data_IF_518607588160
#
_entry.id   IF_518607588160
#
_cell.length_a   1.000
_cell.length_b   1.000
_cell.length_c   1.000
_cell.angle_alpha   90.00
_cell.angle_beta   90.00
_cell.angle_gamma   90.00
#
_symmetry.space_group_name_H-M   'P 1'
#
loop_
_entity.id
_entity.type
_entity.pdbx_description
1 polymer ?
#
# COMPACT_ATOMS: atom_id res chain seq x y z
N UNK A 1 -13.50 -10.31 5.08
CA UNK A 1 -14.10 -9.44 6.19
C UNK A 1 -13.57 -8.23 5.93
N UNK A 2 -14.67 -7.16 5.57
CA UNK A 2 -14.06 -5.49 5.03
C UNK A 2 -13.47 -5.32 6.32
N UNK A 3 -12.00 -4.53 5.74
CA UNK A 3 -10.96 -3.86 6.87
C UNK A 3 -11.87 -2.95 7.58
N UNK A 4 -12.49 -3.36 9.19
CA UNK A 4 -12.23 -2.21 9.71
C UNK A 4 -11.67 -1.62 10.27
N UNK A 5 -11.93 0.53 9.98
CA UNK A 5 -10.85 1.68 9.89
C UNK A 5 -10.34 1.54 8.39
N UNK A 6 -11.27 1.14 7.23
CA UNK A 6 -10.46 1.87 6.30
C UNK A 6 -10.12 3.38 6.18
N UNK A 7 -11.27 3.87 6.39
CA UNK A 7 -11.28 5.63 6.43
C UNK A 7 -10.08 6.15 7.19
N UNK A 8 -9.76 5.26 8.29
CA UNK A 8 -8.37 5.82 9.00
C UNK A 8 -7.17 5.45 8.55
N UNK A 9 -7.43 4.34 7.90
CA UNK A 9 -5.93 3.96 7.43
C UNK A 9 -5.87 5.03 6.30
N UNK A 10 -6.64 5.39 5.21
CA UNK A 10 -6.67 6.60 4.06
C UNK A 10 -6.30 7.52 4.78
N UNK A 11 -6.99 8.37 5.99
CA UNK A 11 -6.40 9.52 6.26
C UNK A 11 -4.84 8.91 6.61
N UNK A 12 -4.59 7.98 7.74
CA UNK A 12 -3.28 8.06 8.02
C UNK A 12 -2.35 8.37 6.77
N UNK A 13 -2.55 7.57 5.90
CA UNK A 13 -2.05 7.39 4.53
C UNK A 13 -1.60 8.62 4.24
N UNK A 14 -2.73 9.16 3.69
CA UNK A 14 -2.65 10.61 3.21
C UNK A 14 -2.30 12.07 3.60
N UNK A 15 -1.81 11.71 5.53
CA UNK A 15 -1.27 12.46 6.37
C UNK A 15 0.29 12.14 6.51
N UNK A 16 0.62 11.08 5.81
CA UNK A 16 2.10 10.85 5.36
C UNK A 16 2.00 10.84 4.20
N UNK A 17 1.52 11.75 3.07
CA UNK A 17 1.83 11.98 1.46
C UNK A 17 1.98 10.85 0.86
N UNK A 18 1.22 9.37 1.21
CA UNK A 18 0.75 8.91 0.19
C UNK A 18 -0.32 9.14 -0.92
N UNK A 19 -0.12 8.91 -2.13
CA UNK A 19 -1.40 9.07 -3.19
C UNK A 19 -1.67 7.74 -3.46
N UNK A 20 -3.32 7.67 -3.85
CA UNK A 20 -3.86 6.53 -4.17
C UNK A 20 -3.41 6.52 -5.68
N UNK A 21 -2.30 5.90 -5.96
CA UNK A 21 -1.92 6.10 -7.49
C UNK A 21 -3.08 5.21 -8.51
N UNK A 22 -3.31 4.25 -8.39
CA UNK A 22 -4.61 3.60 -9.60
C UNK A 22 -6.17 3.66 -8.53
N UNK A 23 -6.87 4.28 -9.49
CA UNK A 23 -8.36 4.04 -9.30
C UNK A 23 -8.76 2.54 -9.08
N UNK A 24 -8.16 1.68 -10.45
CA UNK A 24 -8.24 0.15 -10.66
C UNK A 24 -8.00 -0.33 -9.59
N UNK A 25 -9.28 -1.22 -8.85
CA UNK A 25 -8.44 -2.70 -8.29
C UNK A 25 -8.16 -3.83 -8.72
N UNK A 26 -6.74 -3.89 -8.09
CA UNK A 26 -6.26 -5.31 -8.58
C UNK A 26 -6.68 -6.34 -8.19
N UNK A 27 -6.54 -7.71 -8.92
CA UNK A 27 -6.73 -8.43 -7.58
C UNK A 27 -5.64 -9.06 -6.71
N UNK A 28 -6.32 -9.47 -5.64
CA UNK A 28 -5.35 -10.27 -4.25
C UNK A 28 -5.03 -10.95 -4.86
N UNK A 29 -3.74 -11.40 -4.49
CA UNK A 29 -2.84 -12.80 -4.22
C UNK A 29 -3.06 -13.43 -3.30
N UNK A 30 -4.24 -12.93 -2.36
CA UNK A 30 -4.56 -14.08 -0.80
C UNK A 30 -5.55 -14.04 -1.18
N UNK A 31 -6.83 -13.64 -1.81
CA UNK A 31 -8.33 -13.85 -1.35
C UNK A 31 -8.58 -13.93 -3.02
N UNK A 32 -7.81 -13.43 -4.20
CA UNK A 32 -8.29 -13.54 -5.24
C UNK A 32 -9.67 -12.55 -5.78
N UNK A 33 -9.68 -11.98 -4.75
CA UNK A 33 -11.00 -11.01 -4.92
C UNK A 33 -10.17 -9.43 -5.71
N UNK A 34 -10.85 -8.21 -7.15
CA UNK A 34 -10.33 -7.69 -7.19
C UNK A 34 -10.84 -6.19 -6.31
N UNK A 35 -10.34 -6.56 -5.48
CA UNK A 35 -9.95 -4.91 -4.19
C UNK A 35 -8.99 -4.51 -3.75
N UNK A 36 -7.51 -4.97 -4.64
CA UNK A 36 -6.36 -4.14 -4.34
C UNK A 36 -6.73 -3.21 -4.46
N UNK A 37 -6.12 -1.58 -3.73
CA UNK A 37 -5.88 -0.35 -3.83
C UNK A 37 -4.00 -0.12 -3.58
N UNK A 38 -3.65 0.64 -4.57
CA UNK A 38 -2.20 0.71 -4.60
C UNK A 38 -2.08 2.19 -3.92
N UNK A 39 -1.11 2.54 -3.19
CA UNK A 39 -0.69 4.10 -2.83
C UNK A 39 0.50 3.96 -2.72
N UNK A 40 0.78 4.93 -3.65
CA UNK A 40 2.20 5.65 -3.83
C UNK A 40 2.71 6.40 -2.98
N UNK A 41 4.08 7.41 -2.67
CA UNK A 41 4.67 8.08 -2.39
C UNK A 41 5.95 8.48 -3.08
N UNK A 42 6.14 8.89 -3.72
CA UNK A 42 7.44 9.57 -4.16
C UNK A 42 8.33 10.68 -3.84
N UNK A 43 9.58 10.53 -3.88
CA UNK A 43 10.30 11.54 -3.26
C UNK A 43 11.64 11.88 -4.01
N UNK A 44 12.74 12.52 -3.66
CA UNK A 44 13.67 12.43 -4.96
C UNK A 44 15.09 11.64 -4.08
N UNK A 45 14.70 11.15 -2.85
CA UNK A 45 15.90 9.80 -2.90
C UNK A 45 15.49 8.72 -2.58
N UNK A 46 13.83 8.19 -3.14
CA UNK A 46 13.48 7.44 -3.16
C UNK A 46 11.77 7.31 -3.28
N UNK A 47 10.80 6.22 -3.32
CA UNK A 47 9.53 6.02 -3.29
C UNK A 47 9.25 5.25 -2.55
N UNK A 48 7.96 4.65 -2.29
CA UNK A 48 6.95 3.45 -1.56
C UNK A 48 5.90 3.43 -2.11
N UNK A 49 5.77 2.22 -2.19
CA UNK A 49 4.11 1.54 -3.19
C UNK A 49 3.57 0.37 -1.71
N UNK A 50 2.32 1.10 -1.55
CA UNK A 50 1.84 0.02 -0.45
C UNK A 50 0.53 -0.27 -1.16
N UNK A 51 0.40 -2.00 -1.60
CA UNK A 51 -0.73 -2.34 -1.66
C UNK A 51 -1.68 -3.04 -0.79
N UNK A 52 -3.09 -2.77 -0.68
CA UNK A 52 -3.75 -3.26 0.13
C UNK A 52 -5.14 -3.38 -0.37
N UNK A 53 -5.74 -4.95 -0.27
CA UNK A 53 -6.75 -5.75 -0.09
C UNK A 53 -8.01 -5.53 0.79
N UNK A 54 -8.51 -4.70 0.25
CA UNK A 54 -9.86 -4.03 0.90
C UNK A 54 -10.93 -5.04 1.38
N UNK A 55 -10.41 -6.34 1.29
CA UNK A 55 -11.54 -7.63 1.21
C UNK A 55 -10.98 -8.44 2.21
N UNK A 56 -9.93 -8.66 2.68
CA UNK A 56 -9.20 -9.27 2.94
C UNK A 56 -7.69 -8.84 4.66
N UNK A 57 -7.83 -7.71 4.07
CA UNK A 57 -6.65 -6.90 5.21
C UNK A 57 -5.34 -6.97 4.57
N UNK A 58 -5.02 -8.02 3.91
CA UNK A 58 -3.61 -8.19 3.10
C UNK A 58 -2.65 -7.36 2.68
N UNK A 59 -1.61 -6.81 2.96
CA UNK A 59 -1.21 -5.63 2.89
C UNK A 59 0.14 -5.78 2.24
N UNK A 60 1.09 -5.57 1.47
CA UNK A 60 2.58 -5.33 0.75
C UNK A 60 2.78 -4.09 0.66
N UNK A 61 4.37 -3.75 1.23
CA UNK A 61 5.10 -2.40 0.95
C UNK A 61 6.18 -2.90 -0.10
N UNK A 62 6.12 -2.01 -1.19
CA UNK A 62 7.51 -1.81 -1.85
C UNK A 62 8.49 -0.82 -2.03
N UNK A 63 9.46 -0.94 -1.48
CA UNK A 63 10.62 0.37 -1.84
C UNK A 63 10.91 1.00 -3.06
N UNK A 64 11.25 1.50 -3.50
CA UNK A 64 11.80 1.85 -4.53
C UNK A 64 12.94 2.99 -3.96
N UNK A 65 13.84 3.12 -4.54
CA UNK A 65 15.72 3.11 -3.95
C UNK A 65 15.71 4.44 -4.97
N UNK A 66 16.25 5.60 -4.87
CA UNK A 66 16.37 6.38 -6.04
C UNK A 66 17.64 5.92 -7.02
N UNK A 67 17.21 5.88 -8.39
CA UNK A 67 17.89 5.55 -9.50
C UNK A 67 18.13 3.90 -9.32
N UNK A 68 17.42 2.99 -8.53
CA UNK A 68 17.21 1.53 -8.89
C UNK A 68 15.76 1.99 -10.02
N UNK A 69 15.75 1.18 -10.74
CA UNK A 69 14.15 0.53 -11.23
C UNK A 69 14.12 -0.57 -10.77
N UNK A 70 14.55 -0.87 -10.07
CA UNK A 70 13.49 -2.11 -9.37
C UNK A 70 13.01 -2.18 -7.55
N UNK A 71 11.55 -2.44 -7.84
CA UNK A 71 10.85 -2.03 -6.37
C UNK A 71 11.24 -3.51 -5.39
N UNK A 72 11.80 -3.15 -4.32
CA UNK A 72 11.98 -4.13 -3.30
C UNK A 72 10.67 -4.64 -2.36
N UNK A 73 9.83 -5.43 -2.30
CA UNK A 73 9.35 -6.22 -1.29
C UNK A 73 9.85 -6.35 -0.07
N UNK A 74 9.10 -5.41 0.93
CA UNK A 74 9.20 -5.87 2.12
C UNK A 74 8.55 -6.61 2.95
N UNK A 75 9.24 -7.93 2.83
CA UNK A 75 8.40 -9.08 3.48
C UNK A 75 7.59 -8.92 4.84
N UNK A 76 8.39 -7.88 5.86
CA UNK A 76 7.67 -7.74 7.02
C UNK A 76 7.75 -6.37 7.42
N UNK A 77 6.65 -5.79 6.23
CA UNK A 77 5.60 -5.12 7.08
C UNK A 77 4.37 -4.91 7.37
N UNK A 78 4.45 -4.63 7.99
CA UNK A 78 2.92 -4.22 8.87
C UNK A 78 2.09 -3.10 9.19
N UNK A 79 1.02 -2.98 7.96
CA UNK A 79 0.63 -1.45 7.99
C UNK A 79 0.27 -0.84 9.38
N UNK A 80 -0.23 -1.49 10.57
CA UNK A 80 -0.89 -1.14 11.33
C UNK A 80 0.52 -0.49 12.16
N UNK A 81 1.51 -1.31 12.54
CA UNK A 81 2.59 -0.61 12.95
C UNK A 81 3.02 0.29 12.35
N UNK A 82 3.35 0.25 10.75
CA UNK A 82 3.58 1.33 9.90
C UNK A 82 2.51 2.82 10.29
N UNK A 83 1.60 2.69 10.11
CA UNK A 83 0.66 3.53 10.36
C UNK A 83 0.44 4.49 11.87
N UNK A 84 0.54 3.80 12.76
CA UNK A 84 0.83 3.93 13.96
C UNK A 84 -0.86 4.01 14.84
#
# INVERSE_FOLDING_TARGET
>A
MPIPDLETIEYKLKKRGFKQDDVYHHECPACHVQAVRVYAISSKIGGRDIRLCLECGECRSFRAVAGMEGREQDPNFDLKQFLG
#
